data_IF_751362791132
#
_entry.id   IF_751362791132
#
_cell.length_a   1.000
_cell.length_b   1.000
_cell.length_c   1.000
_cell.angle_alpha   90.00
_cell.angle_beta   90.00
_cell.angle_gamma   90.00
#
_symmetry.space_group_name_H-M   'P 1'
#
loop_
_entity.id
_entity.type
_entity.pdbx_description
1 polymer ?
#
# COMPACT_ATOMS: atom_id res chain seq x y z
N UNK A 1 9.06 2.88 -17.90
CA UNK A 1 8.82 1.67 -18.69
C UNK A 1 8.20 2.13 -20.17
N UNK A 2 6.53 2.31 -19.29
CA UNK A 2 5.74 2.41 -20.55
C UNK A 2 6.08 3.64 -21.39
N UNK A 3 6.14 4.87 -20.59
CA UNK A 3 6.96 6.08 -21.50
C UNK A 3 8.14 6.02 -22.40
N UNK A 4 9.02 5.12 -21.81
CA UNK A 4 9.81 5.23 -22.34
C UNK A 4 9.73 4.15 -23.81
N UNK A 5 8.42 3.51 -23.71
CA UNK A 5 8.48 2.81 -24.83
C UNK A 5 7.61 3.74 -25.75
N UNK A 6 6.82 4.31 -25.38
CA UNK A 6 5.37 5.52 -26.41
C UNK A 6 7.08 6.21 -26.88
N UNK A 7 7.71 7.09 -26.04
CA UNK A 7 8.81 8.37 -26.80
C UNK A 7 9.39 7.37 -28.08
N UNK A 8 9.29 6.06 -27.88
CA UNK A 8 10.63 5.24 -28.91
C UNK A 8 9.51 5.07 -30.15
N UNK A 9 7.85 4.59 -29.79
CA UNK A 9 6.95 4.87 -30.48
C UNK A 9 6.88 5.83 -31.16
N UNK A 10 6.47 6.95 -30.89
CA UNK A 10 5.72 8.13 -31.83
C UNK A 10 6.75 8.19 -33.02
N UNK A 11 7.89 8.40 -33.43
CA UNK A 11 8.56 8.23 -34.55
C UNK A 11 7.72 7.50 -35.75
N UNK A 12 7.25 6.19 -35.00
CA UNK A 12 6.47 5.40 -36.25
C UNK A 12 5.41 5.28 -36.25
N UNK A 13 4.52 5.99 -35.47
CA UNK A 13 2.99 6.29 -35.06
C UNK A 13 2.47 5.29 -36.32
N UNK A 14 2.60 6.30 -37.56
CA UNK A 14 1.93 5.60 -39.01
C UNK A 14 2.27 4.63 -39.30
N UNK A 15 3.11 3.78 -39.04
CA UNK A 15 3.45 2.41 -39.49
C UNK A 15 2.78 1.70 -38.14
N UNK A 16 2.06 1.62 -37.06
CA UNK A 16 1.34 0.58 -36.56
C UNK A 16 0.01 0.71 -36.40
N UNK A 17 -0.35 -0.45 -36.17
CA UNK A 17 -1.79 -0.88 -36.83
C UNK A 17 -2.67 0.14 -35.95
N UNK A 18 -2.37 0.25 -34.48
CA UNK A 18 -3.09 0.59 -33.41
C UNK A 18 -2.80 1.96 -32.73
N UNK A 19 -3.44 2.54 -31.91
CA UNK A 19 -2.40 3.62 -31.34
C UNK A 19 -1.23 3.34 -30.38
N UNK A 20 -0.27 4.21 -30.36
CA UNK A 20 1.25 3.76 -29.91
C UNK A 20 1.14 3.62 -28.08
N UNK A 21 -0.16 4.37 -27.17
CA UNK A 21 -0.34 3.73 -26.08
C UNK A 21 -0.57 2.45 -26.05
N UNK A 22 -1.63 1.76 -26.38
CA UNK A 22 -1.84 0.43 -26.83
C UNK A 22 -0.74 -0.54 -27.18
N UNK A 23 0.21 0.27 -28.10
CA UNK A 23 1.16 -0.93 -28.17
C UNK A 23 1.96 -1.46 -27.45
N UNK A 24 2.54 -0.15 -26.85
CA UNK A 24 3.06 -0.16 -25.70
C UNK A 24 2.58 -0.61 -24.41
N UNK A 25 1.42 -0.70 -24.10
CA UNK A 25 0.72 -1.39 -23.11
C UNK A 25 0.60 -3.09 -23.44
N UNK A 26 0.74 -3.48 -24.77
CA UNK A 26 0.49 -4.72 -25.03
C UNK A 26 2.22 -5.37 -25.03
N UNK A 27 3.18 -4.53 -25.31
CA UNK A 27 4.52 -4.96 -24.97
C UNK A 27 4.99 -5.42 -23.53
N UNK A 28 4.46 -4.09 -22.64
CA UNK A 28 4.52 -4.27 -21.32
C UNK A 28 4.19 -5.48 -20.79
N UNK A 29 3.05 -5.99 -21.22
CA UNK A 29 1.96 -7.63 -20.84
C UNK A 29 2.96 -8.71 -21.45
N UNK A 30 3.35 -8.58 -22.41
CA UNK A 30 4.23 -9.62 -23.26
C UNK A 30 5.39 -10.22 -22.72
N UNK A 31 6.63 -10.22 -23.58
CA UNK A 31 7.53 -10.42 -23.02
C UNK A 31 8.38 -9.65 -21.48
N UNK A 32 8.03 -8.11 -21.69
CA UNK A 32 8.44 -7.69 -20.43
C UNK A 32 8.46 -7.72 -19.06
N UNK A 33 6.78 -8.66 -19.15
CA UNK A 33 6.86 -9.13 -17.71
C UNK A 33 7.71 -10.26 -17.60
N UNK A 34 8.17 -11.50 -18.27
CA UNK A 34 9.08 -12.05 -17.90
C UNK A 34 10.24 -11.38 -17.44
N UNK A 35 11.07 -9.96 -18.23
CA UNK A 35 11.82 -9.67 -17.82
C UNK A 35 11.71 -9.17 -16.26
N UNK A 36 10.96 -8.54 -15.86
CA UNK A 36 10.23 -7.93 -14.95
C UNK A 36 10.34 -8.63 -13.68
N UNK A 37 10.22 -10.27 -13.76
CA UNK A 37 10.30 -10.94 -12.59
C UNK A 37 11.73 -11.86 -12.48
N UNK A 38 12.31 -11.57 -13.73
CA UNK A 38 13.86 -12.11 -13.75
C UNK A 38 14.88 -11.11 -13.46
N UNK A 39 14.79 -9.84 -13.56
CA UNK A 39 15.75 -8.86 -13.25
C UNK A 39 15.92 -8.65 -11.73
N UNK A 40 17.32 -8.77 -12.06
CA UNK A 40 18.63 -8.59 -12.78
C UNK A 40 18.70 -9.88 -14.27
N UNK A 41 18.59 -10.72 -13.95
CA UNK A 41 19.24 -12.16 -14.92
C UNK A 41 18.19 -11.94 -15.79
N UNK A 42 18.51 -12.87 -17.14
CA UNK A 42 20.07 -12.96 -17.39
C UNK A 42 20.90 -11.59 -17.35
N UNK A 43 22.48 -11.87 -16.62
CA UNK A 43 23.00 -10.73 -17.28
C UNK A 43 23.12 -10.89 -19.08
N UNK A 44 22.56 -10.16 -19.71
CA UNK A 44 22.53 -9.33 -20.97
C UNK A 44 22.71 -8.12 -21.31
N UNK A 45 23.66 -7.65 -22.29
CA UNK A 45 23.37 -5.83 -22.25
C UNK A 45 22.16 -5.61 -23.17
N UNK A 46 21.02 -5.95 -23.60
CA UNK A 46 20.42 -5.76 -24.06
C UNK A 46 19.29 -6.48 -24.40
N UNK A 47 17.96 -6.31 -24.28
CA UNK A 47 16.40 -7.38 -24.40
C UNK A 47 15.61 -6.74 -25.38
N UNK A 48 15.05 -7.72 -25.82
CA UNK A 48 14.39 -7.15 -27.32
C UNK A 48 12.81 -7.72 -27.19
N UNK A 49 11.72 -6.44 -27.53
CA UNK A 49 10.55 -6.51 -26.91
C UNK A 49 10.16 -6.79 -28.60
N UNK A 50 8.69 -7.73 -28.64
CA UNK A 50 8.12 -7.28 -29.99
C UNK A 50 7.28 -6.56 -29.95
N UNK A 51 7.73 -5.68 -30.75
CA UNK A 51 6.53 -4.74 -31.08
C UNK A 51 5.45 -4.94 -32.19
N UNK A 52 4.07 -5.54 -31.64
CA UNK A 52 2.88 -5.75 -31.83
C UNK A 52 2.42 -4.44 -33.15
N UNK A 53 1.99 -4.87 -34.13
CA UNK A 53 1.00 -4.64 -35.21
C UNK A 53 1.96 -4.03 -36.20
N UNK A 54 3.31 -4.08 -36.53
CA UNK A 54 3.54 -3.99 -37.46
C UNK A 54 3.80 -5.18 -38.46
N UNK A 55 3.87 -4.47 -40.12
CA UNK A 55 3.64 -5.66 -40.77
C UNK A 55 4.68 -6.27 -41.02
N UNK A 56 4.60 -7.51 -40.65
CA UNK A 56 6.33 -8.83 -41.30
C UNK A 56 7.86 -8.29 -40.02
N UNK A 57 8.88 -7.95 -40.94
CA UNK A 57 9.84 -7.78 -39.95
C UNK A 57 10.40 -6.69 -40.59
N UNK A 58 10.36 -4.92 -40.04
CA UNK A 58 10.58 -4.11 -40.53
C UNK A 58 11.19 -3.57 -39.39
N UNK A 59 12.70 -2.70 -39.65
CA UNK A 59 13.35 -2.25 -39.11
C UNK A 59 13.03 -0.44 -38.96
N UNK A 60 13.27 -0.15 -38.07
CA UNK A 60 13.09 1.09 -37.87
C UNK A 60 14.37 1.90 -36.72
N UNK A 61 15.31 2.23 -37.17
CA UNK A 61 16.52 2.59 -36.68
C UNK A 61 16.47 4.10 -35.68
N UNK A 62 15.18 4.96 -35.86
CA UNK A 62 14.91 6.17 -34.81
C UNK A 62 14.57 5.54 -33.84
N UNK A 63 13.63 4.30 -34.12
CA UNK A 63 12.45 3.84 -32.81
C UNK A 63 13.45 2.51 -31.89
N UNK A 64 15.49 2.31 -32.62
CA UNK A 64 15.48 1.42 -32.31
C UNK A 64 15.18 -0.08 -32.71
N UNK A 65 14.69 -0.21 -33.65
CA UNK A 65 13.57 -1.64 -33.49
C UNK A 65 14.03 -2.20 -34.73
N UNK A 66 14.33 -3.33 -34.64
CA UNK A 66 15.01 -4.23 -35.76
C UNK A 66 14.13 -5.76 -36.08
N UNK A 67 13.57 -6.41 -37.09
CA UNK A 67 12.63 -7.30 -37.48
C UNK A 67 11.86 -7.18 -36.13
N UNK A 68 10.85 -5.86 -36.37
CA UNK A 68 9.86 -5.40 -35.78
C UNK A 68 9.77 -5.89 -33.98
N UNK A 69 11.22 -5.74 -33.92
CA UNK A 69 11.87 -6.25 -31.98
C UNK A 69 12.27 -4.51 -31.63
N UNK A 70 11.79 -4.21 -30.21
CA UNK A 70 12.80 -3.01 -29.95
C UNK A 70 13.89 -3.44 -28.94
N UNK A 71 15.05 -3.07 -29.15
CA UNK A 71 16.19 -3.14 -28.20
C UNK A 71 15.67 -2.51 -27.03
N UNK A 72 16.35 -2.71 -25.99
CA UNK A 72 15.86 -2.08 -24.46
C UNK A 72 17.52 -2.54 -23.79
N UNK A 73 18.13 -1.47 -23.68
CA UNK A 73 19.77 -1.27 -23.02
C UNK A 73 19.68 -1.86 -21.53
N UNK A 74 20.20 -2.70 -21.21
CA UNK A 74 20.53 -2.97 -19.39
C UNK A 74 20.42 -2.11 -18.92
N UNK A 75 21.36 -0.99 -19.05
CA UNK A 75 21.14 0.36 -18.40
C UNK A 75 20.13 1.17 -17.90
N UNK A 76 19.56 1.42 -19.38
CA UNK A 76 17.85 1.85 -19.29
C UNK A 76 17.05 1.35 -18.54
N UNK A 77 16.87 0.02 -18.35
CA UNK A 77 15.99 -1.07 -17.88
C UNK A 77 16.46 -1.05 -16.23
N UNK A 78 18.00 -0.83 -15.78
CA UNK A 78 18.36 -0.69 -14.55
C UNK A 78 17.98 0.51 -13.86
N UNK A 79 18.26 2.30 -14.46
CA UNK A 79 17.54 3.30 -14.24
C UNK A 79 15.85 3.10 -14.02
N UNK A 80 14.91 2.52 -14.99
CA UNK A 80 13.85 2.26 -14.76
C UNK A 80 13.38 1.49 -13.72
N UNK A 81 14.31 0.52 -12.77
CA UNK A 81 14.35 -0.40 -11.88
C UNK A 81 14.36 0.61 -10.72
N UNK A 82 15.97 1.14 -10.78
CA UNK A 82 16.07 1.92 -9.64
C UNK A 82 14.83 3.07 -9.35
N UNK A 83 14.38 3.46 -10.50
CA UNK A 83 13.12 4.37 -10.21
C UNK A 83 12.17 4.33 -9.19
N UNK A 84 11.68 3.08 -9.40
CA UNK A 84 10.70 2.38 -8.68
C UNK A 84 11.18 2.22 -7.44
N UNK A 85 12.78 1.57 -7.14
CA UNK A 85 13.06 1.41 -5.90
C UNK A 85 13.28 2.36 -4.92
N UNK A 86 13.79 3.40 -5.41
CA UNK A 86 13.94 4.16 -4.92
C UNK A 86 12.33 5.03 -4.39
N UNK A 87 11.31 5.50 -4.92
CA UNK A 87 9.58 5.15 -4.01
C UNK A 87 9.84 4.28 -3.39
N UNK A 88 10.16 2.84 -3.29
CA UNK A 88 10.09 2.11 -1.90
C UNK A 88 10.71 2.54 -1.21
N UNK A 89 12.42 2.88 -0.80
CA UNK A 89 12.84 3.28 -0.12
C UNK A 89 12.60 4.68 1.03
N UNK A 90 11.57 5.79 -0.34
CA UNK A 90 11.42 7.23 0.76
C UNK A 90 10.22 6.70 1.36
N UNK A 91 9.52 5.32 1.18
CA UNK A 91 8.37 5.12 1.74
C UNK A 91 8.69 4.48 3.32
N UNK A 92 9.67 3.97 3.07
CA UNK A 92 10.38 2.61 4.12
C UNK A 92 10.66 4.06 4.67
N UNK A 93 11.98 4.57 4.58
CA UNK A 93 12.84 5.32 5.05
C UNK A 93 11.82 6.33 6.18
N UNK A 94 10.39 6.70 5.29
CA UNK A 94 9.96 7.61 6.26
C UNK A 94 9.04 6.67 7.50
N UNK A 95 8.74 5.76 7.14
CA UNK A 95 8.08 4.50 8.36
C UNK A 95 9.46 4.36 9.19
N UNK A 96 10.40 3.85 9.26
CA UNK A 96 11.31 3.69 10.09
C UNK A 96 12.01 5.03 10.69
N UNK A 97 11.81 6.31 10.21
CA UNK A 97 11.90 7.29 11.17
C UNK A 97 10.82 7.98 12.06
N UNK A 98 9.80 7.51 11.34
CA UNK A 98 8.48 7.87 12.29
C UNK A 98 8.59 6.84 13.46
N UNK A 99 8.95 5.71 13.46
CA UNK A 99 9.85 4.25 14.29
C UNK A 99 10.36 4.71 15.55
N UNK A 100 11.29 5.50 14.91
CA UNK A 100 12.74 6.15 15.59
C UNK A 100 12.01 7.04 16.87
N UNK A 101 11.36 7.93 16.12
CA UNK A 101 10.73 9.13 16.73
C UNK A 101 9.73 8.94 17.79
N UNK A 102 9.19 8.21 17.76
CA UNK A 102 7.50 7.63 18.59
C UNK A 102 8.06 6.71 19.44
N UNK A 103 8.83 5.59 18.75
CA UNK A 103 9.24 4.08 19.94
C UNK A 103 10.80 3.92 20.05
N UNK A 104 11.93 4.76 20.38
CA UNK A 104 13.31 5.28 20.42
C UNK A 104 14.04 3.08 20.91
N UNK A 105 13.31 2.91 21.80
CA UNK A 105 13.41 1.75 22.06
C UNK A 105 13.49 0.25 21.21
N UNK A 106 12.40 0.26 20.22
CA UNK A 106 11.94 -0.94 19.57
C UNK A 106 12.98 -1.10 19.19
N UNK A 107 13.47 -2.67 18.38
CA UNK A 107 14.12 -2.85 16.92
C UNK A 107 12.90 -3.55 16.20
N UNK A 108 13.51 -3.24 14.71
CA UNK A 108 13.01 -3.59 13.98
C UNK A 108 14.16 -4.78 13.41
N UNK A 109 13.78 -6.31 13.95
CA UNK A 109 14.23 -7.66 13.95
C UNK A 109 14.20 -7.69 12.19
N UNK A 110 13.03 -7.73 11.24
CA UNK A 110 12.97 -8.05 10.42
C UNK A 110 12.03 -7.39 9.19
N UNK A 111 12.30 -7.16 7.76
CA UNK A 111 11.87 -6.68 6.92
C UNK A 111 11.32 -7.91 5.95
N UNK A 112 9.93 -8.04 6.08
CA UNK A 112 9.46 -9.42 5.18
C UNK A 112 9.11 -9.10 3.84
N UNK A 113 9.19 -9.08 2.86
CA UNK A 113 8.99 -8.91 1.60
C UNK A 113 7.64 -9.86 0.58
N UNK A 114 6.56 -8.99 0.40
CA UNK A 114 5.47 -10.40 0.16
C UNK A 114 4.96 -9.81 -1.02
N UNK A 115 3.80 -9.84 -2.02
CA UNK A 115 2.83 -9.83 -3.06
C UNK A 115 3.94 -9.49 -4.34
N UNK A 116 3.37 -9.40 -5.27
CA UNK A 116 4.16 -9.63 -6.47
C UNK A 116 5.70 -8.72 -6.18
N UNK A 117 5.68 -7.54 -6.23
CA UNK A 117 6.86 -7.01 -6.00
C UNK A 117 7.99 -8.01 -5.00
N UNK A 118 7.62 -8.73 -3.99
CA UNK A 118 8.72 -9.27 -2.99
C UNK A 118 9.28 -10.11 -3.75
N UNK A 119 8.75 -10.68 -4.92
CA UNK A 119 9.13 -11.50 -5.45
C UNK A 119 10.49 -11.10 -7.24
N UNK A 120 10.54 -9.99 -6.55
CA UNK A 120 12.06 -9.08 -6.90
C UNK A 120 13.06 -9.79 -6.97
N UNK A 121 14.47 -10.40 -7.56
CA UNK A 121 15.52 -10.48 -6.93
C UNK A 121 16.15 -8.97 -6.66
N UNK A 122 15.95 -8.01 -7.70
CA UNK A 122 16.74 -7.02 -7.85
C UNK A 122 16.08 -5.79 -6.53
N UNK A 123 15.02 -5.98 -5.91
CA UNK A 123 14.57 -5.28 -4.97
C UNK A 123 14.72 -6.21 -3.96
N UNK A 124 15.00 -7.24 -3.44
CA UNK A 124 15.49 -7.69 -2.56
C UNK A 124 17.29 -7.88 -2.58
N UNK A 125 17.78 -7.65 -3.38
CA UNK A 125 19.34 -7.40 -3.22
C UNK A 125 19.37 -5.69 -2.43
N UNK A 126 18.88 -4.99 -3.19
CA UNK A 126 18.81 -3.56 -2.55
C UNK A 126 17.48 -3.38 -1.82
N UNK A 127 17.25 -3.63 -1.11
CA UNK A 127 16.90 -3.86 0.33
C UNK A 127 17.76 -4.44 1.05
N UNK A 128 18.47 -5.25 0.97
CA UNK A 128 19.68 -5.58 1.60
C UNK A 128 20.69 -4.88 1.86
N UNK A 129 21.10 -3.88 0.77
CA UNK A 129 22.17 -3.18 0.80
C UNK A 129 22.09 -2.25 1.59
N UNK A 130 20.22 -1.44 1.13
CA UNK A 130 20.14 -0.02 2.00
C UNK A 130 20.24 -0.65 3.91
N UNK A 131 19.23 -1.39 3.62
CA UNK A 131 18.61 -1.37 5.33
C UNK A 131 19.90 -2.63 6.37
N UNK A 132 20.04 -3.89 5.56
CA UNK A 132 20.92 -4.85 6.41
C UNK A 132 22.30 -4.39 6.99
N UNK A 133 23.04 -3.56 5.25
CA UNK A 133 24.11 -3.44 5.09
C UNK A 133 24.50 -2.02 5.24
N UNK A 134 23.28 -1.20 5.74
CA UNK A 134 23.50 0.12 6.09
C UNK A 134 24.37 1.05 4.81
N UNK A 135 24.30 0.91 3.66
CA UNK A 135 24.62 1.94 2.32
C UNK A 135 23.58 2.89 2.01
N UNK A 136 23.23 4.66 2.29
CA UNK A 136 22.36 4.92 2.18
C UNK A 136 21.27 5.47 3.38
N UNK A 137 21.17 4.51 3.89
CA UNK A 137 20.18 4.64 5.64
C UNK A 137 20.24 4.21 6.42
N UNK A 138 20.23 4.64 7.67
CA UNK A 138 20.75 4.22 8.78
C UNK A 138 19.71 4.87 10.29
N UNK A 139 19.22 4.11 10.34
CA UNK A 139 18.10 4.40 11.85
C UNK A 139 18.79 3.47 13.31
N UNK A 140 18.94 4.23 14.13
CA UNK A 140 18.60 3.25 15.60
C UNK A 140 17.70 2.30 16.03
N UNK A 141 16.61 2.22 15.12
CA UNK A 141 15.93 1.00 15.37
C UNK A 141 15.97 -0.50 14.10
N UNK A 142 16.81 -0.49 13.42
CA UNK A 142 17.24 -1.10 12.22
C UNK A 142 18.78 -1.71 12.59
N UNK A 143 18.85 -1.46 13.74
CA UNK A 143 20.93 -2.00 13.91
C UNK A 143 21.30 -3.31 13.55
N UNK A 144 20.30 -4.48 13.90
CA UNK A 144 19.98 -6.07 13.43
C UNK A 144 18.98 -6.46 12.08
N UNK A 145 18.82 -5.19 11.48
CA UNK A 145 17.25 -5.84 10.53
C UNK A 145 17.69 -6.61 9.75
N UNK A 146 16.94 -7.61 8.98
CA UNK A 146 17.12 -8.69 8.25
C UNK A 146 16.37 -8.34 7.13
N UNK A 147 16.91 -8.66 5.94
CA UNK A 147 15.17 -8.71 4.69
C UNK A 147 15.45 -10.21 4.78
N UNK A 148 13.65 -10.33 4.58
CA UNK A 148 13.74 -11.70 4.62
C UNK A 148 12.45 -11.94 3.27
N UNK A 149 12.97 -12.95 2.00
CA UNK A 149 12.48 -13.67 1.19
C UNK A 149 11.34 -14.40 1.72
N UNK A 150 9.59 -14.63 1.50
CA UNK A 150 9.04 -15.50 1.41
C UNK A 150 9.15 -16.17 -0.15
N UNK A 151 8.94 -17.77 0.33
CA UNK A 151 8.63 -18.71 -0.25
C UNK A 151 7.78 -18.41 -1.77
N UNK A 152 6.46 -18.12 -1.21
CA UNK A 152 5.38 -17.57 -2.22
C UNK A 152 5.23 -16.28 -1.99
N UNK A 153 5.82 -15.15 -2.40
CA UNK A 153 5.42 -14.14 -1.92
C UNK A 153 3.94 -13.39 -2.31
N UNK A 154 3.19 -13.91 -3.24
CA UNK A 154 2.20 -13.70 -3.63
C UNK A 154 1.31 -14.25 -2.80
N UNK A 155 1.68 -15.58 -2.32
CA UNK A 155 0.71 -16.88 -1.12
C UNK A 155 0.63 -16.23 0.09
N UNK A 156 1.57 -15.26 0.72
CA UNK A 156 2.17 -15.19 1.91
C UNK A 156 0.64 -14.47 2.85
N UNK A 157 -0.33 -13.71 2.19
CA UNK A 157 -1.55 -13.08 3.17
C UNK A 157 -2.28 -14.85 3.22
N UNK A 158 -2.72 -15.22 2.17
CA UNK A 158 -3.65 -16.02 2.06
C UNK A 158 -3.60 -17.10 2.96
N UNK A 159 -1.92 -17.92 2.92
CA UNK A 159 -1.65 -18.66 3.88
C UNK A 159 -1.95 -17.93 5.22
N UNK A 160 -1.02 -16.98 5.47
CA UNK A 160 -1.67 -16.30 6.84
C UNK A 160 -3.37 -16.67 7.56
N UNK A 161 -3.84 -16.27 6.67
CA UNK A 161 -5.34 -16.08 7.10
C UNK A 161 -6.04 -17.85 6.94
N UNK A 162 -5.49 -18.49 6.18
CA UNK A 162 -5.53 -20.21 6.76
C UNK A 162 -5.09 -20.43 7.51
N UNK A 163 -3.69 -20.42 7.72
CA UNK A 163 -3.11 -20.72 9.36
C UNK A 163 -4.21 -20.25 10.58
N UNK A 164 -4.55 -18.98 10.09
CA UNK A 164 -4.79 -18.15 11.78
C UNK A 164 -6.52 -18.62 11.71
N UNK A 165 -7.29 -19.29 10.51
CA UNK A 165 -8.26 -19.83 10.73
C UNK A 165 -8.46 -21.23 11.38
N UNK A 166 -6.97 -22.04 10.93
CA UNK A 166 -7.06 -23.63 11.47
C UNK A 166 -6.27 -23.66 12.65
N UNK A 167 -5.73 -22.62 13.36
CA UNK A 167 -5.96 -22.33 14.44
C UNK A 167 -6.80 -22.20 15.43
N UNK A 168 -7.87 -21.47 14.97
CA UNK A 168 -8.85 -21.15 16.02
C UNK A 168 -10.06 -21.90 15.71
N UNK A 169 -9.71 -22.96 14.64
CA UNK A 169 -10.85 -24.18 14.49
C UNK A 169 -9.85 -25.33 15.24
N UNK A 170 -9.07 -25.13 16.24
CA UNK A 170 -8.39 -26.34 16.85
C UNK A 170 -7.99 -27.94 16.15
N UNK A 171 -7.67 -27.30 14.92
CA UNK A 171 -7.39 -28.30 14.37
C UNK A 171 -5.50 -28.44 14.38
N UNK A 172 -4.96 -27.37 14.59
CA UNK A 172 -3.56 -27.11 14.93
C UNK A 172 -3.20 -27.28 16.13
N UNK A 173 -1.81 -27.82 16.96
CA UNK A 173 -1.48 -28.28 18.03
C UNK A 173 -1.25 -27.16 19.26
N UNK A 174 -1.78 -25.55 18.59
CA UNK A 174 -2.43 -24.24 19.04
C UNK A 174 -3.40 -24.02 19.35
N UNK A 175 -4.44 -24.85 20.15
CA UNK A 175 -5.43 -24.68 20.33
C UNK A 175 -6.33 -23.73 20.80
N UNK A 176 -7.39 -22.66 19.78
CA UNK A 176 -8.81 -21.59 20.11
C UNK A 176 -8.24 -20.52 20.49
N UNK A 177 -6.28 -20.22 20.92
CA UNK A 177 -6.03 -18.76 20.36
C UNK A 177 -6.01 -18.12 19.36
N UNK A 178 -7.02 -16.66 19.60
CA UNK A 178 -6.72 -15.91 18.53
C UNK A 178 -5.28 -15.08 18.30
N UNK A 179 -4.89 -15.35 17.35
CA UNK A 179 -3.09 -14.47 16.62
C UNK A 179 -3.21 -13.31 17.25
N UNK A 180 -3.97 -12.72 16.79
CA UNK A 180 -4.26 -11.28 17.81
C UNK A 180 -5.65 -11.01 18.45
N UNK A 181 -4.85 -10.48 19.62
CA UNK A 181 -6.08 -10.14 20.67
C UNK A 181 -6.37 -8.00 20.37
N UNK A 182 -5.18 -8.12 19.79
CA UNK A 182 -5.81 -6.68 19.69
C UNK A 182 -5.27 -5.91 18.60
N UNK A 183 -6.52 -5.23 17.96
CA UNK A 183 -5.95 -4.22 16.90
C UNK A 183 -5.83 -2.92 16.86
N UNK A 184 -5.17 -2.36 16.15
CA UNK A 184 -4.84 -0.38 15.83
C UNK A 184 -6.23 0.13 15.14
N UNK A 185 -7.14 0.84 15.25
CA UNK A 185 -8.21 1.48 14.63
C UNK A 185 -7.29 2.35 13.20
N UNK A 186 -7.90 1.98 12.01
CA UNK A 186 -7.28 2.96 10.80
C UNK A 186 -7.70 4.00 10.90
N UNK A 187 -9.16 4.16 11.48
CA UNK A 187 -10.08 5.62 10.64
C UNK A 187 -10.20 6.04 12.47
N UNK A 188 -11.18 7.02 12.67
CA UNK A 188 -11.91 7.05 14.17
C UNK A 188 -12.71 7.00 13.68
N UNK A 189 -13.98 6.62 14.61
CA UNK A 189 -15.12 6.53 14.39
C UNK A 189 -15.68 7.81 16.06
N UNK A 190 -16.94 8.07 15.49
CA UNK A 190 -17.33 9.14 16.21
C UNK A 190 -19.04 9.33 15.74
N UNK A 191 -20.20 9.76 17.14
CA UNK A 191 -21.43 9.87 16.47
C UNK A 191 -21.46 11.54 16.20
N UNK A 192 -22.35 12.08 15.60
CA UNK A 192 -22.81 13.61 15.55
C UNK A 192 -23.57 13.88 16.56
N UNK A 193 -23.20 15.12 17.46
CA UNK A 193 -24.00 14.78 19.06
C UNK A 193 -23.94 16.39 19.00
N UNK A 194 -25.10 17.20 19.64
CA UNK A 194 -24.77 18.33 20.39
C UNK A 194 -24.13 18.49 21.44
N UNK A 195 -23.11 18.91 21.37
CA UNK A 195 -21.95 18.72 22.40
C UNK A 195 -22.12 20.07 23.05
N UNK A 196 -22.54 19.88 24.77
CA UNK A 196 -22.54 21.20 25.32
C UNK A 196 -21.51 22.38 25.25
N UNK A 197 -21.84 23.26 25.14
CA UNK A 197 -20.89 24.57 25.38
C UNK A 197 -20.10 24.81 26.23
N UNK A 198 -18.57 24.52 25.61
CA UNK A 198 -17.69 25.05 26.67
C UNK A 198 -16.35 26.19 26.07
N UNK A 199 -16.21 27.25 26.90
CA UNK A 199 -15.86 28.48 26.42
C UNK A 199 -14.28 28.33 25.81
N UNK A 200 -13.83 27.36 26.24
CA UNK A 200 -12.35 26.64 25.77
C UNK A 200 -12.07 25.96 24.52
N UNK A 201 -13.25 25.40 24.28
CA UNK A 201 -13.02 24.82 23.28
C UNK A 201 -14.26 25.51 21.82
N UNK A 202 -15.23 25.91 22.05
CA UNK A 202 -16.53 26.05 21.44
C UNK A 202 -16.63 27.92 21.16
N UNK A 203 -15.50 28.55 21.67
CA UNK A 203 -15.69 29.97 21.50
C UNK A 203 -15.93 30.28 20.25
N UNK A 204 -16.51 31.40 19.66
CA UNK A 204 -17.27 31.86 18.33
C UNK A 204 -17.99 30.90 17.44
N UNK A 205 -18.38 29.86 17.83
CA UNK A 205 -19.09 28.32 17.18
C UNK A 205 -20.70 28.73 17.17
N UNK A 206 -21.21 27.92 16.24
CA UNK A 206 -23.08 28.53 16.29
C UNK A 206 -23.17 27.77 17.78
N UNK A 207 -24.08 28.15 18.42
CA UNK A 207 -24.86 27.76 19.46
C UNK A 207 -26.09 27.68 19.22
N UNK A 208 -27.12 26.64 20.31
CA UNK A 208 -28.21 26.94 20.74
C UNK A 208 -28.26 26.87 21.99
N UNK A 209 -29.69 27.20 22.76
CA UNK A 209 -30.21 26.70 24.03
C UNK A 209 -30.94 25.76 23.81
N UNK A 210 -30.80 24.77 24.61
CA UNK A 210 -31.94 23.66 24.84
C UNK A 210 -32.72 24.01 26.17
N UNK A 211 -34.14 24.17 26.17
CA UNK A 211 -34.91 24.82 27.26
C UNK A 211 -35.35 23.31 27.97
N UNK A 212 -34.85 21.88 27.75
CA UNK A 212 -35.35 20.80 28.60
C UNK A 212 -33.99 20.70 29.57
N UNK A 213 -32.92 21.30 29.31
CA UNK A 213 -31.67 20.47 29.64
C UNK A 213 -31.16 21.89 30.58
N UNK A 214 -31.47 22.72 30.05
CA UNK A 214 -31.60 24.23 30.49
C UNK A 214 -29.86 24.93 30.32
N UNK A 215 -29.42 24.23 29.52
CA UNK A 215 -27.88 24.46 28.85
C UNK A 215 -28.02 24.72 27.09
N UNK A 216 -26.43 25.65 26.82
CA UNK A 216 -26.24 25.71 25.94
C UNK A 216 -25.41 24.38 25.36
N UNK A 217 -25.68 24.22 23.56
CA UNK A 217 -25.45 23.42 22.93
C UNK A 217 -24.92 23.67 21.50
N UNK A 218 -23.95 23.24 21.40
CA UNK A 218 -23.41 23.15 19.96
C UNK A 218 -23.84 22.39 18.84
N UNK A 219 -24.33 22.48 17.99
CA UNK A 219 -24.64 21.55 16.92
C UNK A 219 -23.73 20.93 16.15
N UNK A 220 -24.01 19.47 15.81
CA UNK A 220 -23.24 19.10 14.73
C UNK A 220 -21.55 18.71 15.15
N UNK A 221 -21.48 18.31 15.99
CA UNK A 221 -20.11 18.43 17.13
C UNK A 221 -19.87 16.74 16.97
N UNK A 222 -18.87 15.90 16.98
CA UNK A 222 -18.42 14.43 17.22
C UNK A 222 -17.97 14.27 18.24
N UNK A 223 -19.05 13.55 18.87
CA UNK A 223 -18.03 13.03 19.71
C UNK A 223 -17.47 11.55 19.18
N UNK A 224 -15.82 11.52 19.45
CA UNK A 224 -15.20 10.45 19.18
C UNK A 224 -15.32 9.63 20.46
N UNK A 225 -15.56 7.87 19.78
CA UNK A 225 -15.58 7.18 20.96
C UNK A 225 -14.28 5.82 20.41
N UNK A 226 -14.00 5.89 19.17
CA UNK A 226 -12.74 5.23 18.82
C UNK A 226 -11.85 6.65 17.91
N UNK A 227 -10.37 6.68 18.11
CA UNK A 227 -9.68 7.14 17.24
C UNK A 227 -8.44 6.63 16.45
N UNK A 228 -7.81 7.02 15.84
CA UNK A 228 -7.49 6.43 14.37
C UNK A 228 -5.76 6.28 15.49
N UNK A 229 -5.71 4.88 15.33
CA UNK A 229 -4.51 4.33 15.56
C UNK A 229 -4.17 3.81 17.65
N UNK A 230 -5.91 4.21 17.82
CA UNK A 230 -6.16 3.70 19.31
C UNK A 230 -6.51 2.13 18.98
N UNK A 231 -5.57 1.27 20.13
CA UNK A 231 -5.51 -0.34 20.26
C UNK A 231 -7.25 -0.98 20.87
N UNK A 232 -7.44 -1.86 20.44
CA UNK A 232 -8.78 -2.18 20.65
C UNK A 232 -8.61 -3.95 20.98
N UNK A 233 -9.49 -4.28 21.91
CA UNK A 233 -9.45 -5.87 21.90
C UNK A 233 -10.45 -6.38 20.91
N UNK A 234 -10.03 -7.79 20.29
CA UNK A 234 -11.00 -7.87 19.20
C UNK A 234 -11.65 -8.83 19.90
N UNK A 235 -12.18 -9.28 20.72
CA UNK A 235 -12.73 -10.47 21.25
C UNK A 235 -14.21 -9.29 22.29
N UNK A 236 -13.61 -8.27 23.11
CA UNK A 236 -14.40 -7.49 23.68
C UNK A 236 -14.75 -6.37 22.80
N UNK A 237 -14.11 -5.82 21.56
CA UNK A 237 -14.73 -4.44 20.88
C UNK A 237 -14.80 -3.45 21.64
N UNK A 238 -15.04 -2.33 21.06
CA UNK A 238 -15.68 -1.16 21.57
C UNK A 238 -17.24 -0.86 21.73
N UNK A 239 -17.44 -0.56 23.13
CA UNK A 239 -19.11 -0.64 23.22
C UNK A 239 -19.29 1.25 23.96
N UNK A 240 -20.01 1.91 23.99
CA UNK A 240 -20.50 2.86 24.22
C UNK A 240 -22.11 3.27 23.67
N UNK A 241 -22.73 3.73 25.28
CA UNK A 241 -24.11 3.71 25.02
C UNK A 241 -24.43 5.02 24.74
N UNK A 242 -25.36 5.69 24.16
CA UNK A 242 -25.64 6.72 23.38
C UNK A 242 -27.33 7.51 23.79
N UNK A 243 -27.88 8.41 24.33
CA UNK A 243 -29.05 9.05 24.02
C UNK A 243 -29.42 9.62 22.96
N UNK A 244 -30.83 9.23 22.27
CA UNK A 244 -31.08 10.40 21.02
C UNK A 244 -32.14 10.81 22.07
N UNK A 245 -33.06 12.02 22.00
CA UNK A 245 -33.85 13.01 21.95
C UNK A 245 -34.38 13.34 21.13
N UNK A 246 -35.98 12.78 20.73
CA UNK A 246 -37.11 12.73 19.91
C UNK A 246 -37.73 13.87 19.50
N UNK A 247 -37.79 14.72 19.12
CA UNK A 247 -38.60 15.86 18.82
C UNK A 247 -40.04 15.14 19.03
N UNK A 248 -41.78 15.76 19.34
CA UNK A 248 -42.43 15.28 19.26
C UNK A 248 -42.84 14.76 17.51
N UNK A 249 -43.46 13.79 16.87
CA UNK A 249 -44.01 13.67 15.77
C UNK A 249 -42.58 12.61 15.18
N UNK A 250 -41.44 13.02 15.86
CA UNK A 250 -40.18 11.72 15.13
C UNK A 250 -40.02 10.33 15.44
N UNK A 251 -40.03 9.40 14.94
CA UNK A 251 -40.12 7.82 15.22
C UNK A 251 -38.45 7.53 14.56
N UNK A 252 -37.83 6.81 16.07
CA UNK A 252 -36.49 6.05 15.23
C UNK A 252 -36.57 5.17 14.21
N UNK A 253 -36.09 5.77 12.88
CA UNK A 253 -35.87 4.40 12.10
C UNK A 253 -34.69 3.90 12.60
N UNK A 254 -34.94 2.55 12.83
CA UNK A 254 -33.44 1.33 13.12
C UNK A 254 -33.54 1.02 11.85
N UNK A 255 -32.66 1.51 11.42
CA UNK A 255 -31.58 0.80 9.89
C UNK A 255 -31.39 -0.21 10.66
N UNK A 256 -31.48 -1.94 10.60
CA UNK A 256 -30.49 -2.83 10.54
C UNK A 256 -29.88 -2.59 9.38
N UNK A 257 -28.15 -2.73 10.10
CA UNK A 257 -27.14 -2.98 9.32
C UNK A 257 -26.87 -4.19 9.34
N UNK A 258 -27.35 -4.78 7.98
CA UNK A 258 -27.11 -5.83 7.28
C UNK A 258 -25.48 -6.31 6.84
#
# INVERSE_FOLDING_TARGET
>A
MAQHLVERLEPIQDHLQSDVLTVADEMMMARFQTVKHSFPNPVVDQVWLDVKGLAGAQDFPEAGIKQSRMSIDRAVLTEIFDQQVEQIFDLMDERLRILEENHPAEQVAYIILSGGLGSSPYLHEEMKKRYQMNYGFRSRNTSSVRIMGVLEPQLAVVRGLVRERTQQLGVSPKIGQEVFTTRRCRNSYGVVVNARYDESRHRGQPTFYNAYSQATYVPSAIEWFIRQGQEINVKDGFRREWTKTLADGEHLIIAHAS
#
